data_IF_179196627818
#
_entry.id   IF_179196627818
#
_cell.length_a   1.000
_cell.length_b   1.000
_cell.length_c   1.000
_cell.angle_alpha   90.00
_cell.angle_beta   90.00
_cell.angle_gamma   90.00
#
_symmetry.space_group_name_H-M   'P 1'
#
loop_
_entity.id
_entity.type
_entity.pdbx_description
1 polymer ?
#
# COMPACT_ATOMS: atom_id res chain seq x y z
N UNK A 1 -22.53 17.85 6.49
CA UNK A 1 -21.79 17.62 5.09
C UNK A 1 -20.43 17.37 5.38
N UNK A 2 -19.93 16.43 5.51
CA UNK A 2 -18.72 15.75 5.67
C UNK A 2 -17.57 17.05 6.26
N UNK A 3 -17.00 17.37 7.42
CA UNK A 3 -15.68 18.32 7.56
C UNK A 3 -14.85 17.87 8.53
N UNK A 4 -14.03 17.00 8.14
CA UNK A 4 -13.18 16.21 9.55
C UNK A 4 -11.38 16.30 8.79
N UNK A 5 -11.09 17.73 8.54
CA UNK A 5 -9.60 17.95 7.81
C UNK A 5 -8.78 17.61 9.11
N UNK A 6 -8.53 17.33 9.05
CA UNK A 6 -7.09 17.08 10.32
C UNK A 6 -6.42 16.89 9.74
N UNK A 7 -4.74 17.90 9.63
CA UNK A 7 -3.70 18.22 9.37
C UNK A 7 -2.43 17.77 9.87
N UNK A 8 -1.74 16.78 9.21
CA UNK A 8 -0.97 15.78 9.21
C UNK A 8 -0.38 14.88 10.06
N UNK A 9 -0.29 13.37 9.79
CA UNK A 9 -0.41 11.86 10.31
C UNK A 9 -1.26 11.17 10.44
N UNK A 10 -2.34 11.04 10.17
CA UNK A 10 -3.67 10.38 10.30
C UNK A 10 -3.57 9.50 8.94
N UNK A 11 -2.48 8.51 8.60
CA UNK A 11 -2.84 7.76 7.55
C UNK A 11 -3.91 6.66 7.66
N UNK A 12 -4.64 6.19 6.54
CA UNK A 12 -5.70 5.22 6.10
C UNK A 12 -5.67 4.01 7.43
N UNK A 13 -6.39 3.66 7.61
CA UNK A 13 -6.34 2.18 8.28
C UNK A 13 -5.60 1.15 7.49
N UNK A 14 -4.54 0.44 8.22
CA UNK A 14 -3.40 -0.40 8.09
C UNK A 14 -2.13 0.16 7.37
N UNK A 15 -1.89 1.44 7.54
CA UNK A 15 -1.23 2.56 6.74
C UNK A 15 -0.11 2.81 7.96
N UNK A 16 0.58 3.85 7.60
CA UNK A 16 1.36 4.15 8.35
C UNK A 16 2.54 5.26 7.68
N UNK A 17 2.83 6.35 8.20
CA UNK A 17 3.47 7.43 7.39
C UNK A 17 4.76 6.98 7.52
N UNK A 18 5.48 7.00 6.55
CA UNK A 18 7.17 6.75 6.37
C UNK A 18 7.80 7.03 4.98
N UNK A 19 8.78 6.14 4.85
CA UNK A 19 9.38 6.07 3.51
C UNK A 19 8.79 4.93 3.10
N UNK A 20 8.77 4.61 1.13
CA UNK A 20 8.55 3.57 0.49
C UNK A 20 9.40 3.72 -0.57
N UNK A 21 9.48 2.14 -1.56
CA UNK A 21 10.35 2.09 -2.67
C UNK A 21 8.94 2.33 -3.89
N UNK A 22 9.52 2.43 -4.82
CA UNK A 22 8.40 1.99 -5.91
C UNK A 22 8.05 1.05 -6.48
N UNK A 23 7.83 -0.30 -5.51
CA UNK A 23 7.33 -1.20 -5.93
C UNK A 23 7.44 -2.23 -4.37
N UNK A 24 6.26 -1.42 -3.57
CA UNK A 24 5.12 -1.86 -2.88
C UNK A 24 4.77 -3.46 -3.09
N UNK A 25 4.94 -4.19 -1.88
CA UNK A 25 3.76 -5.57 -1.78
C UNK A 25 2.80 -4.83 -2.44
N UNK A 26 2.12 -6.22 -3.16
CA UNK A 26 0.62 -5.77 -3.64
C UNK A 26 0.04 -7.34 -3.47
N UNK A 27 -1.29 -7.61 -3.74
CA UNK A 27 -2.12 -8.72 -3.76
C UNK A 27 -1.42 -9.29 -5.62
N UNK A 28 -0.86 -8.54 -6.06
CA UNK A 28 -0.24 -9.20 -7.49
C UNK A 28 1.07 -9.24 -7.52
N UNK A 29 1.72 -8.68 -6.61
CA UNK A 29 2.87 -9.18 -6.58
C UNK A 29 3.49 -10.24 -6.08
N UNK A 30 2.61 -10.84 -5.15
CA UNK A 30 2.95 -12.02 -4.00
C UNK A 30 2.65 -13.31 -5.34
N UNK A 31 2.09 -12.61 -6.38
CA UNK A 31 1.96 -13.99 -7.30
C UNK A 31 2.94 -13.73 -8.39
N UNK A 32 2.95 -12.59 -8.83
CA UNK A 32 4.13 -11.90 -9.87
C UNK A 32 5.70 -11.39 -9.59
N UNK A 33 6.39 -11.73 -8.80
CA UNK A 33 7.73 -11.42 -8.23
C UNK A 33 8.48 -10.42 -9.12
N UNK A 34 8.17 -10.82 -10.22
CA UNK A 34 9.60 -10.11 -11.41
C UNK A 34 8.67 -8.23 -11.73
N UNK A 35 8.38 -7.58 -11.04
CA UNK A 35 8.02 -5.95 -11.52
C UNK A 35 9.19 -5.48 -11.11
N UNK A 36 9.55 -4.44 -12.50
CA UNK A 36 10.19 -3.63 -12.93
C UNK A 36 10.22 -2.17 -12.33
N UNK A 37 10.98 -2.13 -11.20
CA UNK A 37 10.95 -0.67 -10.55
C UNK A 37 12.46 -0.02 -10.47
N UNK A 38 11.68 0.86 -10.28
CA UNK A 38 13.01 2.33 -10.66
C UNK A 38 13.69 2.74 -9.10
N UNK A 39 13.64 1.62 -8.04
CA UNK A 39 14.73 1.95 -7.00
C UNK A 39 14.38 3.38 -6.54
N UNK A 40 13.31 4.07 -6.80
CA UNK A 40 13.44 5.61 -6.39
C UNK A 40 12.58 5.28 -4.33
N UNK A 41 12.62 5.99 -3.67
CA UNK A 41 12.57 6.29 -2.62
C UNK A 41 11.47 7.17 -2.48
N UNK A 42 10.22 7.28 -1.82
CA UNK A 42 9.19 7.79 -1.87
C UNK A 42 8.83 7.96 -0.55
N UNK A 43 7.90 9.15 0.29
CA UNK A 43 7.49 9.54 1.50
C UNK A 43 5.60 9.65 1.51
N UNK A 44 5.37 9.01 2.72
CA UNK A 44 3.80 9.62 2.61
C UNK A 44 3.36 8.04 3.13
N UNK A 45 1.92 7.76 3.42
CA UNK A 45 0.95 6.71 3.85
C UNK A 45 1.73 5.68 3.23
N UNK A 46 2.27 4.58 3.98
CA UNK A 46 3.03 2.62 3.27
C UNK A 46 1.74 1.80 3.83
N UNK A 47 1.43 0.90 3.30
CA UNK A 47 1.39 -0.35 4.72
C UNK A 47 2.27 -1.07 5.05
N UNK A 48 1.36 -0.66 6.37
CA UNK A 48 1.67 -1.12 7.95
C UNK A 48 2.69 -2.80 7.59
N UNK A 49 3.79 -2.97 8.24
CA UNK A 49 4.25 -4.41 8.29
C UNK A 49 3.58 -5.41 8.61
N UNK A 50 3.73 -6.51 7.26
CA UNK A 50 2.40 -7.64 7.30
C UNK A 50 1.25 -7.69 6.40
N UNK A 51 0.76 -5.94 5.84
CA UNK A 51 -0.26 -5.78 5.10
C UNK A 51 0.37 -5.68 3.35
N UNK A 52 -0.11 -5.81 2.67
CA UNK A 52 -0.37 -5.54 0.98
C UNK A 52 -1.13 -4.40 -0.01
N UNK A 53 -0.89 -3.81 -0.81
CA UNK A 53 -1.90 -2.97 -1.50
C UNK A 53 -2.38 -4.08 -1.97
N UNK A 54 -3.99 -3.74 -1.97
CA UNK A 54 -4.68 -4.26 -2.78
C UNK A 54 -5.03 -4.13 -4.09
N UNK A 55 -4.60 -2.99 -4.81
CA UNK A 55 -4.33 -2.73 -5.97
C UNK A 55 -3.07 -2.64 -6.54
N UNK A 56 -2.95 -3.20 -7.54
CA UNK A 56 -0.81 -2.89 -7.43
C UNK A 56 -0.46 -1.91 -7.94
N UNK A 57 0.30 -1.42 -7.70
CA UNK A 57 0.52 -0.04 -7.43
C UNK A 57 0.30 1.56 -7.51
N UNK A 58 -0.98 1.16 -6.94
CA UNK A 58 -1.79 2.18 -6.38
C UNK A 58 -1.95 2.43 -4.62
N UNK A 59 -0.72 3.51 -4.04
CA UNK A 59 -0.31 3.35 -3.07
C UNK A 59 -1.55 4.18 -1.90
N UNK A 60 -2.89 4.21 -2.72
CA UNK A 60 -3.88 4.86 -2.20
C UNK A 60 -5.01 3.56 -2.15
N UNK A 61 -5.07 2.26 -2.78
CA UNK A 61 -5.64 1.86 -2.63
C UNK A 61 -5.31 1.14 -0.72
N UNK A 62 -6.43 0.14 -0.10
CA UNK A 62 -6.27 -0.59 0.82
C UNK A 62 -5.74 -1.34 1.08
N UNK A 63 -4.90 -1.56 2.52
CA UNK A 63 -4.10 -2.18 2.67
C UNK A 63 -4.65 -3.37 3.13
N UNK A 64 -4.30 -4.76 2.89
CA UNK A 64 -4.98 -5.82 3.11
C UNK A 64 -3.81 -6.52 3.74
N UNK A 65 -4.11 -8.34 4.57
CA UNK A 65 -3.15 -9.20 4.52
C UNK A 65 -3.29 -9.94 3.51
N UNK A 66 -2.03 -10.44 3.32
CA UNK A 66 -1.66 -11.44 2.17
C UNK A 66 -2.73 -12.71 1.92
N UNK A 67 -3.32 -12.79 3.07
CA UNK A 67 -4.14 -14.20 2.99
C UNK A 67 -5.54 -13.76 2.69
N UNK A 68 -5.80 -11.86 2.75
CA UNK A 68 -7.45 -11.56 2.34
C UNK A 68 -7.38 -11.38 0.66
N UNK A 69 -5.92 -11.33 -0.30
CA UNK A 69 -6.08 -11.54 -1.07
C UNK A 69 -7.01 -11.92 -1.74
N UNK A 70 -7.24 -10.91 -2.98
CA UNK A 70 -8.86 -12.04 -4.11
C UNK A 70 -7.91 -12.69 -4.84
N UNK A 71 -8.25 -13.84 -4.60
CA UNK A 71 -7.59 -15.29 -5.64
C UNK A 71 -8.44 -14.55 -6.67
N UNK A 72 -7.76 -14.63 -7.64
CA UNK A 72 -7.62 -14.65 -9.16
C UNK A 72 -8.50 -15.60 -9.85
N UNK A 73 -9.92 -16.00 -9.14
CA UNK A 73 -10.63 -16.82 -10.25
C UNK A 73 -10.96 -17.12 -11.56
#
# INVERSE_FOLDING_TARGET
MMSDSEPAENCPKNKTYGSYGDCPESCYSLTHPHQACTMKINYGCRCKEGYVLLTNKEYTSDCVKPEDCPNES
#
